data_IF_879777886742
#
_entry.id   IF_879777886742
#
_cell.length_a   1.000
_cell.length_b   1.000
_cell.length_c   1.000
_cell.angle_alpha   90.00
_cell.angle_beta   90.00
_cell.angle_gamma   90.00
#
_symmetry.space_group_name_H-M   'P 1'
#
loop_
_entity.id
_entity.type
_entity.pdbx_description
1 polymer ?
#
# COMPACT_ATOMS: atom_id res chain seq x y z
N UNK A 1 -16.20 15.05 -1.89
CA UNK A 1 -15.57 15.57 -0.10
C UNK A 1 -14.65 14.15 0.28
N UNK A 2 -13.20 14.62 0.50
CA UNK A 2 -12.37 13.99 1.22
C UNK A 2 -12.80 12.95 2.43
N UNK A 3 -12.98 11.94 2.09
CA UNK A 3 -13.60 10.79 2.99
C UNK A 3 -12.06 10.45 3.52
N UNK A 4 -11.98 10.63 5.23
CA UNK A 4 -11.20 10.58 5.73
C UNK A 4 -11.08 9.03 6.11
N UNK A 5 -12.30 8.11 6.49
CA UNK A 5 -12.20 6.70 6.88
C UNK A 5 -11.11 6.14 6.15
N UNK A 6 -11.18 6.28 4.64
CA UNK A 6 -10.54 4.69 4.08
C UNK A 6 -8.87 5.50 3.82
N UNK A 7 -8.86 6.86 4.07
CA UNK A 7 -7.45 7.23 4.44
C UNK A 7 -6.84 6.95 5.72
N UNK A 8 -7.56 6.43 6.56
CA UNK A 8 -7.15 6.32 8.04
C UNK A 8 -6.47 4.90 8.10
N UNK A 9 -8.06 4.18 7.94
CA UNK A 9 -7.35 2.83 7.48
C UNK A 9 -6.58 2.19 6.73
N UNK A 10 -6.44 2.96 5.60
CA UNK A 10 -5.17 2.53 4.51
C UNK A 10 -4.06 2.80 5.00
N UNK A 11 -4.09 3.79 5.83
CA UNK A 11 -2.62 4.41 6.47
C UNK A 11 -2.25 3.08 7.56
N UNK A 12 -2.87 3.21 8.63
CA UNK A 12 -3.07 2.13 9.86
C UNK A 12 -2.57 0.51 9.12
N UNK A 13 -3.25 -0.13 8.24
CA UNK A 13 -3.40 -1.69 7.26
C UNK A 13 -1.74 -1.53 6.54
N UNK A 14 -1.63 -0.26 6.02
CA UNK A 14 -0.19 -0.19 5.29
C UNK A 14 1.24 -0.01 6.30
N UNK A 15 0.66 0.77 7.66
CA UNK A 15 2.51 0.80 8.76
C UNK A 15 2.00 -0.62 9.20
N UNK A 16 1.18 -1.32 9.78
CA UNK A 16 1.18 -2.66 10.13
C UNK A 16 2.17 -3.31 9.33
N UNK A 17 1.71 -3.20 7.50
CA UNK A 17 2.53 -4.66 6.98
C UNK A 17 3.35 -3.65 6.46
N UNK A 18 3.48 -2.71 6.48
CA UNK A 18 5.17 -1.89 6.65
C UNK A 18 6.07 -2.47 7.19
N UNK A 19 5.60 -2.43 8.76
CA UNK A 19 6.85 -2.53 9.87
C UNK A 19 6.89 -4.13 9.80
N UNK A 20 6.56 -4.65 8.78
CA UNK A 20 6.93 -6.47 8.50
C UNK A 20 7.54 -6.50 7.79
N UNK A 21 7.79 -5.87 6.83
CA UNK A 21 8.87 -5.68 6.13
C UNK A 21 9.98 -5.69 6.08
N UNK A 22 10.87 -6.74 6.17
CA UNK A 22 12.57 -6.59 6.64
C UNK A 22 13.37 -6.06 5.67
N UNK A 23 14.80 -5.81 6.23
CA UNK A 23 15.42 -4.65 5.28
C UNK A 23 16.24 -5.52 4.53
N UNK A 24 16.90 -6.74 4.88
CA UNK A 24 17.45 -7.75 4.56
C UNK A 24 17.21 -9.16 4.36
N UNK A 25 16.14 -9.22 3.02
CA UNK A 25 16.15 -10.32 2.52
C UNK A 25 16.58 -10.97 1.73
N UNK A 26 17.49 -12.32 1.91
CA UNK A 26 18.28 -12.78 0.67
C UNK A 26 17.35 -13.77 -0.11
N UNK A 27 16.48 -13.93 0.92
CA UNK A 27 15.27 -15.50 0.36
C UNK A 27 14.00 -15.19 -0.24
N UNK A 28 13.87 -13.79 -0.75
CA UNK A 28 12.62 -14.14 -1.40
C UNK A 28 13.55 -14.21 -2.80
N UNK A 29 12.93 -15.08 -3.57
CA UNK A 29 12.98 -15.49 -4.73
C UNK A 29 11.81 -14.60 -5.94
N UNK A 30 11.32 -13.18 -5.44
CA UNK A 30 11.09 -12.55 -5.95
C UNK A 30 11.63 -11.45 -6.95
N UNK A 31 11.82 -11.61 -8.43
CA UNK A 31 12.73 -10.86 -9.24
C UNK A 31 12.03 -9.71 -8.90
N UNK A 32 12.82 -8.38 -9.50
CA UNK A 32 12.63 -7.00 -9.09
C UNK A 32 11.45 -7.19 -10.52
N UNK A 33 11.11 -7.65 -11.39
CA UNK A 33 10.19 -7.79 -12.59
C UNK A 33 8.65 -8.44 -11.91
N UNK A 34 8.67 -9.20 -10.81
CA UNK A 34 7.88 -9.72 -10.02
C UNK A 34 6.85 -8.55 -9.66
N UNK A 35 7.89 -7.76 -8.51
CA UNK A 35 7.56 -7.30 -7.86
C UNK A 35 6.95 -5.60 -8.64
N UNK A 36 7.28 -5.29 -10.19
CA UNK A 36 6.44 -4.70 -11.30
C UNK A 36 5.23 -4.74 -11.18
N UNK A 37 5.42 -6.47 -11.61
CA UNK A 37 4.05 -7.15 -12.26
C UNK A 37 2.90 -6.80 -11.15
N UNK A 38 3.52 -7.08 -9.78
CA UNK A 38 2.29 -7.08 -8.86
C UNK A 38 1.59 -5.52 -8.37
N UNK A 39 3.11 -4.68 -8.47
CA UNK A 39 2.38 -2.90 -8.26
C UNK A 39 1.45 -2.56 -9.37
N UNK A 40 1.54 -3.41 -10.53
CA UNK A 40 0.94 -2.45 -11.57
C UNK A 40 -0.32 -3.45 -11.40
N UNK A 41 -0.56 -4.42 -11.37
CA UNK A 41 -1.89 -5.37 -10.63
C UNK A 41 -2.93 -4.72 -9.63
N UNK A 42 -1.76 -4.14 -8.73
CA UNK A 42 -2.53 -3.48 -7.46
C UNK A 42 -2.89 -2.18 -7.55
N UNK A 43 -2.02 -1.17 -9.08
CA UNK A 43 -2.81 0.14 -9.34
C UNK A 43 -4.27 -0.67 -10.12
N UNK A 44 -4.17 -1.21 -11.25
CA UNK A 44 -5.57 -1.51 -11.66
C UNK A 44 -6.65 -1.84 -10.69
N UNK A 45 -6.41 -3.01 -9.66
CA UNK A 45 -7.34 -3.61 -8.87
C UNK A 45 -7.88 -2.25 -8.38
N UNK A 46 -6.77 -1.18 -7.70
CA UNK A 46 -7.33 0.14 -7.01
C UNK A 46 -7.98 0.93 -7.55
N UNK A 47 -8.08 1.14 -8.96
CA UNK A 47 -8.27 1.88 -10.14
C UNK A 47 -10.16 1.42 -10.09
N UNK A 48 -9.89 -0.14 -10.49
CA UNK A 48 -11.44 -1.03 -10.71
C UNK A 48 -12.02 -0.44 -9.22
N UNK A 49 -11.83 -1.01 -8.25
CA UNK A 49 -12.89 -1.07 -7.23
C UNK A 49 -13.06 0.69 -6.70
N UNK A 50 -12.47 1.37 -7.61
CA UNK A 50 -13.05 2.89 -6.94
C UNK A 50 -13.02 3.19 -5.71
N UNK A 51 -13.25 4.34 -5.06
CA UNK A 51 -13.36 4.81 -3.65
C UNK A 51 -14.73 4.49 -2.99
N UNK A 52 -14.75 3.40 -2.11
CA UNK A 52 -15.94 3.27 -1.54
C UNK A 52 -16.50 4.26 -0.79
N UNK A 53 -17.62 4.54 0.03
CA UNK A 53 -18.74 4.20 -1.05
C UNK A 53 -18.83 5.04 -2.10
N UNK A 54 -18.95 5.10 -3.06
CA UNK A 54 -18.66 6.05 -4.59
C UNK A 54 -18.23 7.50 -4.56
N UNK A 55 -17.13 7.54 -3.91
CA UNK A 55 -16.41 9.28 -3.92
C UNK A 55 -15.78 9.16 -5.04
N UNK A 56 -15.73 10.79 -5.89
CA UNK A 56 -15.17 11.06 -7.26
C UNK A 56 -14.05 11.80 -7.15
N UNK A 57 -13.46 11.80 -5.68
CA UNK A 57 -12.37 12.48 -5.42
C UNK A 57 -11.44 12.27 -6.24
N UNK A 58 -10.99 11.26 -6.01
CA UNK A 58 -9.96 10.68 -7.09
C UNK A 58 -10.25 9.29 -8.06
N UNK A 59 -9.33 8.89 -9.23
CA UNK A 59 -9.65 7.91 -10.04
C UNK A 59 -8.79 6.77 -9.59
N UNK A 60 -8.62 7.04 -8.60
CA UNK A 60 -7.67 5.35 -7.91
C UNK A 60 -8.48 5.67 -5.91
N UNK A 61 -8.62 4.34 -5.41
CA UNK A 61 -8.66 4.19 -3.98
C UNK A 61 -7.83 5.20 -2.99
N UNK A 62 -8.81 5.91 -2.48
CA UNK A 62 -7.97 6.72 -1.60
C UNK A 62 -7.14 5.51 -0.14
N UNK A 63 -7.72 4.79 0.40
CA UNK A 63 -7.74 3.77 0.86
C UNK A 63 -6.51 3.08 0.30
N UNK A 64 -6.14 2.92 -0.89
CA UNK A 64 -4.87 2.09 -1.40
C UNK A 64 -3.86 2.91 -1.71
N UNK A 65 -4.28 4.09 -2.11
CA UNK A 65 -2.92 4.92 -1.66
C UNK A 65 -2.48 5.18 -0.60
N UNK A 66 -3.05 5.79 0.52
CA UNK A 66 -3.32 5.68 1.80
C UNK A 66 -2.30 4.41 2.62
N UNK A 67 -2.80 3.52 1.74
CA UNK A 67 -1.70 2.04 2.48
C UNK A 67 -0.43 1.95 1.82
N UNK A 68 -0.15 2.65 0.71
CA UNK A 68 0.77 2.41 0.48
C UNK A 68 1.99 3.21 0.86
N UNK A 69 1.02 4.90 0.79
CA UNK A 69 2.30 5.92 1.66
C UNK A 69 2.91 4.84 3.28
N UNK A 70 1.66 4.08 3.69
CA UNK A 70 1.92 3.51 5.18
C UNK A 70 2.78 2.57 5.02
N UNK A 71 2.77 1.73 4.01
CA UNK A 71 3.55 0.56 4.07
C UNK A 71 5.19 1.05 3.58
N UNK A 72 5.35 2.08 2.80
CA UNK A 72 6.70 3.11 2.75
C UNK A 72 7.36 3.42 4.30
N UNK A 73 6.52 4.34 5.07
CA UNK A 73 6.39 5.11 6.10
C UNK A 73 6.90 3.69 7.31
N UNK A 74 5.70 2.79 7.51
CA UNK A 74 6.10 1.59 8.51
C UNK A 74 7.18 0.93 7.76
N UNK A 75 8.09 0.89 6.96
CA UNK A 75 9.18 0.09 6.46
C UNK A 75 10.04 0.92 6.99
N UNK A 76 10.37 2.08 6.57
CA UNK A 76 11.25 3.27 7.26
C UNK A 76 11.09 3.25 8.79
N UNK A 77 10.26 3.86 9.35
CA UNK A 77 10.05 3.60 10.59
C UNK A 77 10.38 2.40 11.78
N UNK A 78 9.59 1.20 11.32
CA UNK A 78 10.18 0.04 12.23
C UNK A 78 10.65 -0.85 11.45
N UNK A 79 11.28 -1.01 10.18
CA UNK A 79 11.46 -2.30 9.88
C UNK A 79 12.97 -2.27 10.53
N UNK A 80 12.89 -3.75 11.19
CA UNK A 80 14.26 -3.80 12.09
C UNK A 80 14.63 -5.04 10.99
N UNK A 81 16.03 -4.25 11.33
CA UNK A 81 17.25 -4.90 10.74
C UNK A 81 17.37 -5.73 11.83
N UNK A 82 17.24 -7.12 11.17
CA UNK A 82 18.37 -8.53 11.73
C UNK A 82 19.15 -8.50 11.00
#
# INVERSE_FOLDING_TARGET
MLSLGPIIFGLILGLLIGSQIRLNISDTHFTLGAFVIVFIAGIIVAWQSGNYPFYTDLPISTAFLSALIGIFVGKLIFARSK
#
